data_IF_458347246224
#
_entry.id   IF_458347246224
#
_cell.length_a   1.000
_cell.length_b   1.000
_cell.length_c   1.000
_cell.angle_alpha   90.00
_cell.angle_beta   90.00
_cell.angle_gamma   90.00
#
_symmetry.space_group_name_H-M   'P 1'
#
loop_
_entity.id
_entity.type
_entity.pdbx_description
1 polymer ?
#
# COMPACT_ATOMS: atom_id res chain seq x y z
N UNK A 1 -53.45 2.06 -5.52
CA UNK A 1 -52.79 3.30 -6.35
C UNK A 1 -52.68 4.46 -5.55
N UNK A 2 -52.96 4.88 -3.85
CA UNK A 2 -53.70 5.98 -3.43
C UNK A 2 -52.63 6.17 -2.23
N UNK A 3 -51.39 5.03 -1.06
CA UNK A 3 -50.62 4.97 -0.31
C UNK A 3 -49.29 6.09 -0.95
N UNK A 4 -49.04 5.84 -1.81
CA UNK A 4 -47.65 6.21 -2.05
C UNK A 4 -47.77 7.95 -2.48
N UNK A 5 -48.59 8.63 -2.66
CA UNK A 5 -48.75 10.09 -2.84
C UNK A 5 -48.55 10.75 -1.77
N UNK A 6 -48.45 10.39 -0.32
CA UNK A 6 -48.29 11.16 0.97
C UNK A 6 -47.07 11.31 1.46
N UNK A 7 -46.16 11.60 1.77
CA UNK A 7 -44.79 11.78 2.56
C UNK A 7 -44.74 11.68 4.04
N UNK A 8 -44.59 10.19 4.06
CA UNK A 8 -44.91 10.33 5.91
C UNK A 8 -44.37 8.91 6.45
N UNK A 9 -43.09 8.44 6.13
CA UNK A 9 -42.52 7.58 6.87
C UNK A 9 -40.95 8.62 7.29
N UNK A 10 -41.86 9.03 8.61
CA UNK A 10 -40.98 9.69 9.44
C UNK A 10 -40.04 8.96 10.18
N UNK A 11 -38.91 8.39 9.43
CA UNK A 11 -37.60 7.93 9.71
C UNK A 11 -36.94 8.71 10.16
N UNK A 12 -36.46 8.38 11.35
CA UNK A 12 -35.18 9.51 11.48
C UNK A 12 -33.81 9.27 10.97
N UNK A 13 -32.58 10.32 10.57
CA UNK A 13 -31.38 10.68 9.90
C UNK A 13 -31.07 8.49 9.78
N UNK A 14 -31.24 8.50 11.28
CA UNK A 14 -30.19 6.75 11.49
C UNK A 14 -31.24 5.81 10.74
N UNK A 15 -32.77 5.73 10.49
CA UNK A 15 -33.52 5.20 9.53
C UNK A 15 -33.23 5.06 8.56
N UNK A 16 -33.07 5.94 7.81
CA UNK A 16 -32.77 6.45 6.47
C UNK A 16 -31.43 5.69 5.79
N UNK A 17 -30.46 5.73 6.99
CA UNK A 17 -29.29 5.38 6.66
C UNK A 17 -29.55 3.33 6.69
N UNK A 18 -29.86 3.04 7.50
CA UNK A 18 -30.31 1.65 7.42
C UNK A 18 -31.36 1.18 6.64
N UNK A 19 -32.36 1.60 6.11
CA UNK A 19 -32.77 1.27 4.29
C UNK A 19 -31.51 1.37 3.64
N UNK A 20 -30.99 2.44 3.41
CA UNK A 20 -29.91 2.71 2.11
C UNK A 20 -29.02 1.54 1.96
N UNK A 21 -28.80 1.20 3.02
CA UNK A 21 -27.63 0.34 3.14
C UNK A 21 -28.10 -1.14 3.25
N UNK A 22 -29.50 -1.73 3.43
CA UNK A 22 -30.28 -2.82 3.70
C UNK A 22 -30.76 -2.75 1.74
N UNK A 23 -31.04 -1.79 1.24
CA UNK A 23 -31.34 -1.99 -0.32
C UNK A 23 -30.41 -1.97 -1.22
N UNK A 24 -29.08 -1.06 -0.87
CA UNK A 24 -27.82 -1.47 -1.73
C UNK A 24 -27.30 -2.59 -1.40
N UNK A 25 -27.46 -3.51 -0.70
CA UNK A 25 -26.13 -4.60 0.10
C UNK A 25 -27.22 -5.89 -0.85
N UNK A 26 -28.57 -5.60 -1.09
CA UNK A 26 -29.37 -6.85 -1.50
C UNK A 26 -29.24 -6.68 -3.01
N UNK A 27 -28.35 -6.26 -3.89
CA UNK A 27 -28.27 -6.13 -5.12
C UNK A 27 -27.39 -7.50 -5.53
N UNK A 28 -27.94 -8.69 -6.07
CA UNK A 28 -26.95 -9.35 -6.41
C UNK A 28 -25.71 -9.26 -7.12
N UNK A 29 -25.36 -8.10 -7.84
CA UNK A 29 -24.29 -8.25 -8.28
C UNK A 29 -23.29 -7.36 -7.29
N UNK A 30 -23.91 -6.87 -6.39
CA UNK A 30 -23.31 -6.22 -5.24
C UNK A 30 -22.57 -7.02 -4.41
N UNK A 31 -23.58 -8.32 -3.92
CA UNK A 31 -22.89 -10.06 -3.56
C UNK A 31 -21.75 -10.11 -4.32
N UNK A 32 -22.19 -10.07 -5.89
CA UNK A 32 -20.85 -11.18 -6.20
C UNK A 32 -19.88 -10.60 -6.35
N UNK A 33 -19.49 -9.34 -6.98
CA UNK A 33 -18.22 -8.19 -6.51
C UNK A 33 -17.60 -8.43 -5.03
N UNK A 34 -18.42 -8.21 -3.85
CA UNK A 34 -18.07 -8.83 -2.87
C UNK A 34 -17.29 -10.09 -2.31
N UNK A 35 -18.09 -10.96 -2.84
CA UNK A 35 -17.34 -12.50 -2.69
C UNK A 35 -16.29 -12.33 -3.81
N UNK A 36 -16.35 -11.44 -4.75
CA UNK A 36 -14.89 -11.73 -5.65
C UNK A 36 -13.64 -11.04 -5.25
N UNK A 37 -14.04 -10.29 -4.67
CA UNK A 37 -13.16 -8.78 -3.41
C UNK A 37 -12.66 -10.03 -2.87
N UNK A 38 -13.64 -10.57 -1.86
CA UNK A 38 -13.03 -11.74 -0.90
C UNK A 38 -11.83 -12.53 -0.90
N UNK A 39 -12.08 -13.32 -2.14
CA UNK A 39 -11.85 -14.51 -3.19
C UNK A 39 -10.19 -13.91 -3.04
N UNK A 40 -10.02 -12.79 -4.33
CA UNK A 40 -8.92 -12.16 -4.30
C UNK A 40 -8.23 -11.97 -3.28
N UNK A 41 -8.24 -11.11 -2.24
CA UNK A 41 -7.82 -10.99 -1.16
C UNK A 41 -7.31 -11.98 -0.23
N UNK A 42 -8.06 -13.24 0.05
CA UNK A 42 -7.63 -14.06 0.53
C UNK A 42 -6.37 -15.13 0.10
N UNK A 43 -5.98 -14.58 -1.41
CA UNK A 43 -5.39 -15.48 -1.96
C UNK A 43 -4.11 -14.31 -2.79
N UNK A 44 -4.38 -12.98 -2.75
CA UNK A 44 -3.28 -12.58 -2.86
C UNK A 44 -2.88 -11.68 -2.10
N UNK A 45 -3.44 -11.33 -1.16
CA UNK A 45 -3.41 -10.03 0.07
C UNK A 45 -3.08 -10.72 1.31
N UNK A 46 -3.69 -11.95 1.61
CA UNK A 46 -3.29 -12.25 3.23
C UNK A 46 -2.18 -13.32 2.75
N UNK A 47 -1.30 -12.66 3.89
CA UNK A 47 0.11 -13.53 3.87
C UNK A 47 0.31 -14.41 5.00
N UNK A 48 -0.36 -14.60 5.91
CA UNK A 48 -0.06 -15.44 6.82
C UNK A 48 -0.05 -16.65 6.43
N UNK A 49 0.74 -17.78 6.72
CA UNK A 49 0.81 -19.12 6.10
C UNK A 49 -0.11 -19.77 6.60
N UNK A 50 -0.39 -20.00 7.85
CA UNK A 50 -1.73 -20.72 8.65
C UNK A 50 -3.07 -20.39 8.02
N UNK A 51 -3.72 -21.69 7.69
CA UNK A 51 -4.92 -21.15 7.03
C UNK A 51 -5.99 -20.30 7.60
N UNK A 52 -6.24 -20.36 8.99
CA UNK A 52 -6.86 -19.69 9.81
C UNK A 52 -7.03 -18.25 9.87
N UNK A 53 -5.04 -17.89 10.17
CA UNK A 53 -5.49 -16.68 10.11
C UNK A 53 -5.17 -15.81 8.75
N UNK A 54 -5.15 -16.54 8.11
CA UNK A 54 -5.45 -15.84 6.41
C UNK A 54 -6.58 -15.80 6.32
N UNK A 55 -7.23 -16.54 6.38
CA UNK A 55 -9.41 -16.49 6.49
C UNK A 55 -9.45 -15.19 7.12
N UNK A 56 -9.02 -15.10 8.72
CA UNK A 56 -8.98 -14.19 9.41
C UNK A 56 -8.68 -12.49 8.73
N UNK A 57 -7.54 -12.66 8.54
CA UNK A 57 -6.91 -11.54 7.36
C UNK A 57 -7.58 -10.86 6.41
N UNK A 58 -7.75 -12.36 5.60
CA UNK A 58 -8.39 -11.36 4.14
C UNK A 58 -9.94 -10.78 4.58
N UNK A 59 -10.86 -11.56 5.56
CA UNK A 59 -12.17 -11.51 6.51
C UNK A 59 -12.15 -10.02 6.73
N UNK A 60 -11.57 -9.36 7.45
CA UNK A 60 -11.35 -8.45 8.31
C UNK A 60 -11.55 -7.42 7.45
N UNK A 61 -10.03 -7.21 7.10
CA UNK A 61 -9.79 -6.05 5.67
C UNK A 61 -10.98 -6.04 4.98
N UNK A 62 -11.46 -7.35 3.95
CA UNK A 62 -12.58 -7.72 3.38
C UNK A 62 -13.83 -6.48 4.29
N UNK A 63 -14.23 -6.67 5.37
CA UNK A 63 -14.90 -6.34 5.78
C UNK A 63 -15.02 -4.51 6.28
N UNK A 64 -14.03 -4.34 6.50
CA UNK A 64 -13.28 -2.85 6.97
C UNK A 64 -13.49 -2.07 5.39
N UNK A 65 -13.24 -2.71 4.00
CA UNK A 65 -13.32 -1.81 3.27
C UNK A 65 -14.85 -1.78 2.87
N UNK A 66 -16.13 -2.97 2.87
CA UNK A 66 -17.29 -2.68 2.78
C UNK A 66 -18.12 -1.63 3.55
N UNK A 67 -17.34 -2.41 5.14
CA UNK A 67 -18.46 -0.75 6.01
C UNK A 67 -17.45 0.82 5.45
N UNK A 68 -15.76 0.92 5.10
CA UNK A 68 -16.19 2.35 5.18
C UNK A 68 -16.39 3.33 3.34
N UNK A 69 -16.84 1.79 2.45
CA UNK A 69 -17.56 2.18 1.66
C UNK A 69 -18.94 3.15 1.53
N UNK A 70 -19.53 1.75 2.41
CA UNK A 70 -21.18 2.10 2.67
C UNK A 70 -21.14 3.17 3.63
N UNK A 71 -20.37 3.99 4.39
CA UNK A 71 -20.47 4.91 5.28
C UNK A 71 -19.88 6.38 4.33
N UNK A 72 -18.58 6.08 3.49
CA UNK A 72 -18.54 7.00 2.60
C UNK A 72 -19.68 7.29 1.34
N UNK A 73 -20.09 6.33 1.19
CA UNK A 73 -21.25 6.71 -0.02
C UNK A 73 -22.15 7.33 0.57
N UNK A 74 -22.92 6.88 2.03
CA UNK A 74 -23.80 7.66 2.89
C UNK A 74 -23.49 9.09 3.19
N UNK A 75 -22.41 9.46 3.67
CA UNK A 75 -21.94 10.99 3.70
C UNK A 75 -21.49 11.61 2.58
N UNK A 76 -21.43 11.45 1.37
CA UNK A 76 -21.37 11.82 0.39
C UNK A 76 -23.06 12.17 -0.22
N UNK A 77 -24.15 11.27 -0.31
CA UNK A 77 -25.03 11.57 -0.01
C UNK A 77 -25.62 12.50 0.74
N UNK A 78 -25.47 12.33 1.94
CA UNK A 78 -26.02 13.57 2.73
C UNK A 78 -24.97 15.03 2.62
N UNK A 79 -24.00 15.38 2.44
CA UNK A 79 -23.01 16.29 2.06
C UNK A 79 -24.12 17.16 0.95
N UNK A 80 -24.98 16.38 0.19
CA UNK A 80 -25.70 17.32 -0.77
C UNK A 80 -24.81 18.03 -1.58
N UNK A 81 -23.04 17.76 -1.83
CA UNK A 81 -22.04 18.24 -2.65
C UNK A 81 -22.42 18.48 -4.17
N UNK A 82 -23.10 17.44 -4.80
CA UNK A 82 -24.10 17.40 -6.10
C UNK A 82 -24.88 18.14 -6.19
N UNK A 83 -25.91 18.82 -5.09
CA UNK A 83 -27.29 19.49 -5.87
C UNK A 83 -26.81 20.50 -5.53
N UNK A 84 -25.20 21.02 -5.27
CA UNK A 84 -25.18 22.51 -6.03
C UNK A 84 -24.97 22.67 -7.63
N UNK A 85 -24.80 21.67 -7.92
CA UNK A 85 -24.21 21.76 -9.48
C UNK A 85 -25.86 21.96 -10.49
N UNK A 86 -26.96 22.16 -9.85
CA UNK A 86 -28.18 22.20 -10.91
C UNK A 86 -28.65 21.33 -11.49
N UNK A 87 -27.42 20.52 -12.58
CA UNK A 87 -28.07 19.47 -13.04
C UNK A 87 -27.61 17.72 -12.72
N UNK A 88 -28.21 16.49 -13.31
CA UNK A 88 -28.77 15.60 -12.45
C UNK A 88 -26.81 15.02 -13.12
N UNK A 89 -26.37 15.61 -13.73
CA UNK A 89 -25.44 15.01 -15.14
C UNK A 89 -24.25 15.05 -13.62
N UNK A 90 -24.46 16.71 -13.82
CA UNK A 90 -23.06 17.43 -12.81
C UNK A 90 -23.00 16.75 -11.56
N UNK A 91 -24.38 16.78 -10.64
CA UNK A 91 -24.43 15.59 -9.97
C UNK A 91 -23.90 14.37 -9.99
N UNK A 92 -24.43 13.58 -10.49
CA UNK A 92 -23.68 12.13 -10.63
C UNK A 92 -21.97 12.37 -10.92
N UNK A 93 -21.76 13.32 -11.43
CA UNK A 93 -20.26 13.55 -11.84
C UNK A 93 -19.46 13.90 -10.56
N UNK A 94 -19.78 14.78 -10.19
CA UNK A 94 -19.11 15.30 -9.00
C UNK A 94 -19.49 14.67 -7.77
N UNK A 95 -20.00 13.78 -7.64
CA UNK A 95 -20.32 12.74 -6.23
C UNK A 95 -19.20 11.09 -6.35
N UNK A 96 -19.17 11.34 -7.75
CA UNK A 96 -18.28 9.72 -8.58
C UNK A 96 -16.68 10.66 -8.21
N UNK A 97 -16.70 11.52 -8.35
CA UNK A 97 -15.01 12.63 -7.74
C UNK A 97 -14.82 12.36 -6.76
N UNK A 98 -16.04 12.81 -5.60
CA UNK A 98 -15.24 12.59 -3.95
C UNK A 98 -15.51 11.40 -3.68
N UNK A 99 -16.01 10.50 -4.57
CA UNK A 99 -16.29 9.14 -3.97
C UNK A 99 -14.61 8.71 -4.57
N UNK A 100 -13.89 8.76 -5.69
CA UNK A 100 -12.49 8.52 -6.02
C UNK A 100 -11.34 9.24 -5.02
N UNK A 101 -12.03 10.46 -5.12
CA UNK A 101 -11.23 11.16 -4.20
C UNK A 101 -10.87 10.66 -2.88
N UNK A 102 -12.07 10.79 -1.98
CA UNK A 102 -12.12 10.16 -0.36
C UNK A 102 -11.62 8.49 -0.70
N UNK A 103 -12.33 8.30 -0.89
CA UNK A 103 -12.26 6.64 -1.37
C UNK A 103 -10.45 6.18 -1.55
N UNK A 104 -10.22 6.82 -2.21
CA UNK A 104 -8.58 6.45 -2.41
C UNK A 104 -7.71 6.76 -1.36
N UNK A 105 -8.50 7.98 -0.45
CA UNK A 105 -7.56 8.14 1.06
C UNK A 105 -7.93 7.28 1.90
N UNK A 106 -9.16 6.97 1.77
CA UNK A 106 -9.52 6.35 3.38
C UNK A 106 -8.91 4.38 2.62
N UNK A 107 -9.36 4.35 1.29
CA UNK A 107 -8.36 2.66 0.89
C UNK A 107 -7.24 2.76 1.43
N UNK A 108 -6.23 3.63 1.25
CA UNK A 108 -4.82 3.70 1.29
C UNK A 108 -4.90 3.77 2.56
N UNK A 109 -5.53 4.65 3.96
CA UNK A 109 -5.27 4.10 5.37
C UNK A 109 -5.82 2.84 5.61
N UNK A 110 -6.77 2.12 5.41
CA UNK A 110 -7.14 0.90 5.56
C UNK A 110 -5.73 -0.13 5.54
N UNK A 111 -4.79 -0.07 4.16
CA UNK A 111 -4.17 -0.69 3.46
C UNK A 111 -3.03 -0.47 4.51
N UNK A 112 -2.67 0.59 4.56
CA UNK A 112 -1.58 1.14 5.56
C UNK A 112 -1.81 0.56 6.91
N UNK A 113 -2.97 0.53 7.50
CA UNK A 113 -3.14 -0.25 9.16
C UNK A 113 -2.81 -1.53 8.84
N UNK A 114 -3.54 -2.43 7.64
CA UNK A 114 -3.53 -3.51 7.45
C UNK A 114 -1.98 -3.96 7.39
N UNK A 115 -1.37 -3.77 6.61
CA UNK A 115 0.06 -4.22 6.36
C UNK A 115 0.66 -3.73 7.92
N UNK A 116 0.30 -2.51 8.69
CA UNK A 116 1.44 -1.98 9.90
C UNK A 116 1.14 -2.95 10.84
N UNK A 117 -0.29 -4.01 10.96
CA UNK A 117 -0.63 -4.90 11.78
C UNK A 117 -0.09 -6.31 11.29
N UNK A 118 -0.02 -6.36 10.07
CA UNK A 118 0.71 -7.57 9.42
C UNK A 118 2.45 -7.58 9.90
N UNK A 119 2.68 -6.37 9.40
CA UNK A 119 4.21 -6.57 9.59
C UNK A 119 4.68 -6.57 11.62
N UNK A 120 4.31 -5.84 12.38
CA UNK A 120 4.33 -5.61 13.55
C UNK A 120 3.54 -6.84 14.41
N UNK A 121 2.69 -7.81 13.71
CA UNK A 121 2.11 -7.93 14.75
C UNK A 121 1.85 -9.73 14.36
N UNK A 122 1.24 -10.26 13.15
CA UNK A 122 1.77 -11.29 12.41
C UNK A 122 2.94 -11.53 11.98
N UNK A 123 3.95 -10.77 11.78
CA UNK A 123 5.33 -11.01 11.16
C UNK A 123 5.28 -11.40 9.61
N UNK A 124 4.02 -11.07 9.18
CA UNK A 124 4.07 -11.13 7.63
C UNK A 124 3.96 -10.18 6.72
N UNK A 125 4.07 -9.54 5.01
CA UNK A 125 3.99 -8.46 4.51
C UNK A 125 5.31 -7.75 4.48
N UNK A 126 6.37 -7.99 5.29
CA UNK A 126 7.47 -7.59 5.39
C UNK A 126 7.90 -6.62 3.60
N UNK A 127 8.01 -7.47 2.72
CA UNK A 127 7.98 -7.27 1.54
C UNK A 127 7.22 -6.05 1.03
N UNK A 128 6.12 -6.21 1.37
CA UNK A 128 4.57 -5.46 0.80
C UNK A 128 4.99 -3.96 1.85
N UNK A 129 5.01 -4.49 3.11
CA UNK A 129 5.34 -3.07 3.93
C UNK A 129 6.79 -2.11 3.64
N UNK A 130 7.67 -2.90 3.81
CA UNK A 130 9.31 -1.95 3.13
C UNK A 130 8.87 -1.45 1.98
N UNK A 131 8.15 -1.68 0.76
CA UNK A 131 8.24 -1.83 -0.13
C UNK A 131 6.99 -0.04 -0.37
N UNK A 132 6.09 -0.25 0.04
CA UNK A 132 5.10 0.78 0.80
C UNK A 132 5.21 1.43 1.97
N UNK A 133 6.46 1.83 2.68
CA UNK A 133 7.06 2.75 3.09
C UNK A 133 8.10 3.80 2.69
N UNK A 134 7.99 5.09 2.36
CA UNK A 134 8.88 6.14 1.91
C UNK A 134 10.04 5.91 2.75
N UNK A 135 10.87 4.86 2.93
CA UNK A 135 12.02 4.58 3.53
C UNK A 135 13.43 5.42 2.27
N UNK A 136 13.89 6.60 1.68
CA UNK A 136 14.08 7.21 0.85
C UNK A 136 15.76 6.80 1.41
N UNK A 137 16.35 7.22 2.75
CA UNK A 137 17.43 6.74 3.11
C UNK A 137 18.33 5.43 3.44
N UNK A 138 17.75 4.73 3.51
CA UNK A 138 17.87 3.17 4.00
C UNK A 138 17.77 2.42 2.40
N UNK A 139 19.10 1.92 2.34
CA UNK A 139 19.47 0.90 0.91
C UNK A 139 20.27 0.15 1.10
N UNK A 140 20.17 -1.37 0.21
CA UNK A 140 21.17 -2.11 0.45
C UNK A 140 21.61 -2.43 -1.13
N UNK A 141 22.81 -3.44 -0.97
CA UNK A 141 23.03 -3.62 -2.44
C UNK A 141 24.21 -4.61 -1.80
N UNK A 142 24.30 -5.13 -2.93
CA UNK A 142 25.25 -6.42 -3.09
C UNK A 142 26.43 -6.08 -3.99
N UNK A 143 27.65 -6.29 -3.21
CA UNK A 143 28.70 -6.43 -4.20
C UNK A 143 29.44 -7.12 -4.58
N UNK A 144 29.58 -8.02 -5.49
CA UNK A 144 30.18 -9.31 -5.62
C UNK A 144 31.77 -8.86 -6.36
N UNK A 145 32.40 -9.91 -5.38
CA UNK A 145 34.03 -10.52 -6.07
C UNK A 145 34.02 -11.60 -6.73
N UNK A 146 34.14 -12.01 -8.05
CA UNK A 146 34.06 -13.34 -8.41
C UNK A 146 35.33 -12.99 -8.82
N UNK A 147 36.05 -14.70 -8.52
CA UNK A 147 37.08 -14.75 -9.11
C UNK A 147 36.94 -16.27 -9.40
N UNK A 148 38.10 -16.66 -10.30
CA UNK A 148 38.11 -18.31 -11.12
C UNK A 148 37.98 -19.39 -10.17
N UNK A 149 37.99 -19.24 -8.90
CA UNK A 149 37.65 -20.13 -8.01
C UNK A 149 36.73 -20.39 -6.81
N UNK A 150 36.23 -18.68 -6.78
CA UNK A 150 35.51 -18.16 -5.81
C UNK A 150 34.95 -16.73 -6.00
N UNK A 151 33.55 -16.76 -5.46
CA UNK A 151 32.33 -15.85 -5.63
C UNK A 151 32.48 -15.39 -3.75
N UNK A 152 32.92 -14.26 -3.53
CA UNK A 152 32.56 -13.56 -2.35
C UNK A 152 31.29 -12.53 -2.59
N UNK A 153 30.62 -12.38 -1.53
CA UNK A 153 29.46 -11.51 -1.34
C UNK A 153 29.64 -10.64 -0.61
N UNK A 154 29.67 -9.24 -0.31
CA UNK A 154 29.33 -8.28 0.59
C UNK A 154 28.31 -7.63 0.50
N UNK A 155 26.93 -7.94 1.27
CA UNK A 155 25.95 -7.29 1.79
C UNK A 155 26.26 -6.12 2.23
N UNK A 156 26.25 -4.39 1.47
CA UNK A 156 26.09 -3.65 2.25
C UNK A 156 25.31 -3.07 2.31
N UNK A 157 25.31 -2.24 3.21
CA UNK A 157 23.78 -1.32 3.47
C UNK A 157 24.35 0.23 3.69
N UNK A 158 23.72 1.14 3.57
CA UNK A 158 23.22 2.64 3.53
C UNK A 158 22.24 3.12 4.31
N UNK A 159 22.64 3.50 5.71
CA UNK A 159 21.84 4.18 6.38
C UNK A 159 21.04 5.10 6.17
N UNK A 160 22.47 5.91 5.34
CA UNK A 160 21.53 6.93 4.85
C UNK A 160 22.35 7.68 3.60
N UNK A 161 21.50 7.54 2.34
CA UNK A 161 21.60 8.24 1.35
C UNK A 161 21.57 9.43 1.07
N UNK A 162 22.26 10.39 0.15
CA UNK A 162 21.78 11.77 -0.20
C UNK A 162 20.61 11.92 -1.13
N UNK A 163 20.10 12.56 -0.36
CA UNK A 163 18.84 12.94 -1.31
C UNK A 163 19.25 14.24 -2.45
N UNK A 164 18.39 14.59 -3.44
CA UNK A 164 18.86 15.14 -4.69
C UNK A 164 19.68 16.17 -4.79
N UNK A 165 19.64 16.92 -3.73
CA UNK A 165 20.75 18.60 -3.49
C UNK A 165 21.58 17.89 -2.62
N UNK A 166 21.94 16.55 -2.38
CA UNK A 166 23.27 16.12 -1.29
C UNK A 166 24.11 15.45 -2.46
N UNK A 167 23.79 15.66 -3.77
CA UNK A 167 24.98 15.11 -5.06
C UNK A 167 25.20 16.43 -5.62
N UNK A 168 26.66 16.49 -6.57
CA UNK A 168 27.32 17.51 -7.01
C UNK A 168 28.04 16.59 -8.10
N UNK A 169 28.64 17.62 -9.08
CA UNK A 169 29.78 17.07 -9.89
C UNK A 169 30.89 16.76 -9.38
N UNK A 170 31.83 15.85 -9.45
CA UNK A 170 32.95 15.77 -8.95
C UNK A 170 33.97 16.82 -9.51
N UNK A 171 35.07 17.41 -8.69
CA UNK A 171 35.86 18.17 -8.54
C UNK A 171 36.97 18.02 -9.38
N UNK A 172 37.54 18.67 -10.13
CA UNK A 172 38.69 18.72 -11.10
C UNK A 172 39.60 17.54 -10.58
N UNK A 173 40.02 17.38 -9.19
CA UNK A 173 40.81 16.36 -8.68
C UNK A 173 40.96 15.02 -8.54
N UNK A 174 39.15 15.06 -8.41
CA UNK A 174 38.49 13.70 -8.07
C UNK A 174 38.31 13.05 -9.40
N UNK A 175 38.21 13.87 -10.33
CA UNK A 175 38.29 13.30 -11.95
C UNK A 175 39.89 12.62 -12.02
N UNK A 176 41.07 13.86 -11.56
CA UNK A 176 42.11 13.18 -11.85
C UNK A 176 42.92 11.66 -11.22
N UNK A 177 41.70 11.74 -10.00
CA UNK A 177 42.06 10.04 -8.75
C UNK A 177 41.78 9.41 -9.42
N UNK A 178 40.87 9.44 -10.68
CA UNK A 178 40.34 8.24 -11.11
C UNK A 178 38.88 8.04 -10.59
N UNK A 179 38.03 9.06 -10.17
CA UNK A 179 36.46 8.82 -9.55
C UNK A 179 35.85 9.26 -10.99
N UNK A 180 35.19 8.13 -11.83
CA UNK A 180 34.70 7.84 -13.09
C UNK A 180 33.03 8.26 -12.54
N UNK A 181 32.20 8.61 -11.31
CA UNK A 181 31.18 8.54 -11.08
C UNK A 181 30.87 10.12 -12.00
N UNK A 182 29.68 9.93 -12.27
CA UNK A 182 28.50 11.11 -13.17
C UNK A 182 28.30 12.13 -11.50
N UNK A 183 28.21 11.71 -10.81
CA UNK A 183 27.84 12.49 -9.18
C UNK A 183 28.48 11.93 -8.50
N UNK A 184 28.79 12.66 -7.16
CA UNK A 184 29.77 11.99 -5.96
C UNK A 184 28.70 13.06 -4.81
N UNK A 185 28.49 12.15 -3.73
CA UNK A 185 27.88 12.99 -2.45
C UNK A 185 28.50 13.85 -1.75
N UNK A 186 27.51 15.24 -1.50
CA UNK A 186 28.43 15.89 -0.88
C UNK A 186 28.55 15.99 0.58
N UNK A 187 27.91 15.04 1.04
CA UNK A 187 28.30 13.94 2.60
C UNK A 187 29.13 12.54 2.05
N UNK A 188 30.31 12.39 3.40
CA UNK A 188 30.72 11.51 3.07
C UNK A 188 29.55 10.44 3.19
N UNK A 189 29.79 9.29 2.58
CA UNK A 189 28.43 8.39 2.62
C UNK A 189 29.67 7.34 3.96
N UNK A 190 28.65 6.37 5.02
CA UNK A 190 28.83 5.58 5.68
C UNK A 190 28.10 4.31 5.37
N UNK A 191 29.17 3.30 4.65
CA UNK A 191 28.86 2.16 4.31
C UNK A 191 28.98 1.34 5.44
N UNK A 192 27.99 0.19 5.54
CA UNK A 192 28.20 -0.62 6.58
C UNK A 192 27.74 -2.16 6.09
N UNK A 193 28.53 -3.31 6.88
CA UNK A 193 28.32 -4.54 6.24
C UNK A 193 26.89 -4.93 7.13
N UNK A 194 25.56 -5.53 6.19
CA UNK A 194 24.61 -5.99 7.24
C UNK A 194 25.21 -7.35 7.87
N UNK A 195 25.98 -7.58 7.16
CA UNK A 195 26.46 -9.26 7.99
C UNK A 195 27.89 -9.25 7.25
N UNK A 196 28.67 -10.35 7.80
CA UNK A 196 30.25 -11.13 7.27
C UNK A 196 30.01 -11.45 6.15
N UNK A 197 30.91 -11.21 4.98
CA UNK A 197 31.13 -11.68 4.13
C UNK A 197 31.03 -13.53 3.87
N UNK A 198 30.09 -13.21 2.91
CA UNK A 198 29.89 -14.86 2.49
C UNK A 198 30.50 -15.26 1.17
N UNK A 199 31.21 -16.21 1.19
CA UNK A 199 32.38 -16.60 0.51
C UNK A 199 32.14 -18.40 -0.26
N UNK A 200 31.41 -18.36 -1.38
CA UNK A 200 31.44 -19.82 -1.71
C UNK A 200 32.19 -20.22 -2.66
N UNK A 201 33.52 -20.93 -2.74
CA UNK A 201 34.38 -21.92 -3.55
C UNK A 201 34.46 -23.65 -3.82
N UNK A 202 34.84 -23.69 -4.60
CA UNK A 202 35.33 -25.10 -4.95
C UNK A 202 35.85 -25.74 -3.57
N UNK A 203 35.67 -26.27 -2.73
CA UNK A 203 35.93 -27.21 -1.76
C UNK A 203 37.01 -27.79 -2.39
N UNK A 204 38.26 -27.46 -2.44
CA UNK A 204 39.11 -28.03 -3.16
C UNK A 204 39.89 -29.00 -1.91
N UNK A 205 39.54 -30.04 -2.32
CA UNK A 205 39.33 -31.92 -1.39
C UNK A 205 41.03 -31.36 -1.10
N UNK A 206 41.60 -31.42 -0.20
CA UNK A 206 43.15 -31.82 0.34
C UNK A 206 43.31 -33.62 0.34
N UNK A 207 43.66 -33.62 -0.74
CA UNK A 207 44.60 -34.48 -1.04
C UNK A 207 46.21 -34.05 -0.91
#
# INVERSE_FOLDING_TARGET
MTALRDGGFGLESTDRIYYMLAAGQAQPMFAGFALLIWVLLYFFLAGSKRRVLRVIEATAHWMLHMLAMSLLVQLILLSNLGKLLGSDVFRVTANSVAMIAMGSVVAGLIISIYLFFGCRVFKTHADNGFSSIRIAGYKNFLRFRITKDSLTIYPIGLVRVPSRAGWREPAAEERKAGIVAGYVPRLKMKPRLIEGPMSSGRATSRT
#
